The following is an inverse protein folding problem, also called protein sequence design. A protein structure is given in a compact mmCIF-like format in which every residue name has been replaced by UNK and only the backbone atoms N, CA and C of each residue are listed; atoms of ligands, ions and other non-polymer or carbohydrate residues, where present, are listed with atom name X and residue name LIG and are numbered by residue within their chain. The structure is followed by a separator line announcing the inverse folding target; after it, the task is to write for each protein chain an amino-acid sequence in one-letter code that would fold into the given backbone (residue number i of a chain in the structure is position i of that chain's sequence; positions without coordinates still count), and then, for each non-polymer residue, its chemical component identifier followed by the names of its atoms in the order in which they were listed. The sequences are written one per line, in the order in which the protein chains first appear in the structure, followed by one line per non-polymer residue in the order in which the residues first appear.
data_IF_507098007120
#
_entry.id   IF_507098007120
#
_cell.length_a   1.000
_cell.length_b   1.000
_cell.length_c   1.000
_cell.angle_alpha   90.00
_cell.angle_beta   90.00
_cell.angle_gamma   90.00
#
_symmetry.space_group_name_H-M   'P 1'
#
loop_
_entity.id
_entity.type
_entity.pdbx_description
1 polymer ?
#
# COMPACT_ATOMS: atom_id res chain seq x y z
N UNK A 1 -18.49 9.35 20.78
CA UNK A 1 -17.25 9.28 22.12
C UNK A 1 -16.31 8.09 21.43
N UNK A 2 -15.09 8.79 20.98
CA UNK A 2 -13.82 8.50 20.30
C UNK A 2 -12.59 8.35 21.57
N UNK A 3 -11.59 7.52 21.24
CA UNK A 3 -10.56 7.26 22.21
C UNK A 3 -9.49 8.81 21.90
N UNK A 4 -8.69 9.12 22.67
CA UNK A 4 -8.10 10.07 22.38
C UNK A 4 -6.84 9.69 21.78
N UNK A 5 -6.52 8.70 21.48
CA UNK A 5 -5.87 8.43 19.76
C UNK A 5 -6.26 8.54 18.67
N UNK A 6 -7.71 8.09 18.82
CA UNK A 6 -8.47 8.57 17.18
C UNK A 6 -8.31 10.56 17.43
N UNK A 7 -8.85 11.23 18.37
CA UNK A 7 -8.51 12.23 18.69
C UNK A 7 -7.70 13.05 18.19
N UNK A 8 -6.54 12.77 18.43
CA UNK A 8 -4.95 13.23 18.01
C UNK A 8 -4.56 12.87 16.46
N UNK A 9 -5.20 11.34 15.89
CA UNK A 9 -5.34 11.09 14.29
C UNK A 9 -5.53 12.14 13.55
N UNK A 10 -7.50 12.21 14.28
CA UNK A 10 -7.89 13.55 13.33
C UNK A 10 -7.64 14.72 13.62
N UNK A 11 -6.85 15.42 14.15
CA UNK A 11 -6.04 16.40 14.42
C UNK A 11 -5.21 16.88 13.86
N UNK A 12 -4.28 15.83 13.14
CA UNK A 12 -3.08 15.19 12.71
C UNK A 12 -3.40 15.09 11.55
N UNK A 13 -4.44 14.77 10.54
CA UNK A 13 -4.92 14.14 9.37
C UNK A 13 -4.50 14.80 8.07
N UNK A 14 -3.63 14.12 7.10
CA UNK A 14 -3.04 14.02 6.44
C UNK A 14 -3.90 15.13 5.52
N UNK A 15 -2.69 15.69 4.94
CA UNK A 15 -3.00 17.19 3.84
C UNK A 15 -3.59 16.64 2.69
N UNK A 16 -2.99 15.23 2.35
CA UNK A 16 -4.12 14.92 1.08
C UNK A 16 -5.17 14.79 1.09
N UNK A 17 -6.02 14.85 1.76
CA UNK A 17 -6.82 14.60 2.15
C UNK A 17 -7.93 16.08 1.76
N UNK A 18 -6.97 16.41 2.64
CA UNK A 18 -7.24 18.19 2.52
C UNK A 18 -6.80 18.89 0.94
N UNK A 19 -6.16 18.56 0.48
CA UNK A 19 -5.62 18.78 -1.07
C UNK A 19 -6.94 18.14 -1.99
N UNK A 20 -6.86 16.92 -1.94
CA UNK A 20 -8.29 16.59 -2.63
C UNK A 20 -9.34 17.73 -2.42
N UNK A 21 -9.90 17.65 -1.54
CA UNK A 21 -11.00 18.54 -1.24
C UNK A 21 -10.83 20.03 -1.63
N UNK A 22 -9.50 20.44 -1.27
CA UNK A 22 -9.35 21.47 -2.28
C UNK A 22 -9.13 21.84 -3.52
N UNK A 23 -8.63 20.58 -4.52
CA UNK A 23 -9.05 20.31 -5.90
C UNK A 23 -9.95 20.46 -5.97
N UNK A 24 -11.03 19.59 -5.63
CA UNK A 24 -12.43 19.73 -6.24
C UNK A 24 -13.51 21.04 -5.70
N UNK A 25 -12.73 21.73 -4.92
CA UNK A 25 -13.59 23.04 -4.79
C UNK A 25 -13.07 24.08 -5.77
N UNK A 26 -11.85 23.97 -6.23
CA UNK A 26 -10.91 24.64 -6.88
C UNK A 26 -11.51 24.21 -8.97
N UNK A 27 -11.76 23.16 -8.97
CA UNK A 27 -12.18 22.83 -10.12
C UNK A 27 -13.82 23.23 -10.28
N UNK A 28 -14.61 23.38 -9.63
CA UNK A 28 -16.21 24.52 -9.29
C UNK A 28 -15.60 25.57 -9.69
N UNK A 29 -15.00 26.05 -9.63
CA UNK A 29 -14.75 27.62 -9.19
C UNK A 29 -14.46 28.02 -10.87
N UNK A 30 -12.78 27.44 -11.67
CA UNK A 30 -12.70 27.58 -12.71
C UNK A 30 -12.52 26.55 -13.70
N UNK A 31 -13.69 25.54 -13.73
CA UNK A 31 -13.35 24.34 -14.21
C UNK A 31 -12.71 23.02 -14.17
N UNK A 32 -12.97 22.31 -14.17
CA UNK A 32 -12.05 20.85 -14.06
C UNK A 32 -10.53 21.14 -14.96
N UNK A 33 -11.11 21.67 -16.40
CA UNK A 33 -9.71 21.39 -17.07
C UNK A 33 -8.81 22.38 -16.78
N UNK A 34 -9.29 23.31 -16.01
CA UNK A 34 -8.24 24.17 -15.38
C UNK A 34 -7.29 24.14 -14.34
N UNK A 35 -8.21 22.65 -13.71
CA UNK A 35 -6.97 22.80 -12.27
C UNK A 35 -6.33 21.27 -12.52
N UNK A 36 -5.37 20.93 -12.30
CA UNK A 36 -4.43 20.33 -12.34
C UNK A 36 -4.04 19.75 -10.87
N UNK A 37 -5.32 18.52 -10.53
CA UNK A 37 -4.95 17.73 -9.09
C UNK A 37 -3.37 16.78 -9.29
N UNK A 38 -2.74 16.45 -8.63
CA UNK A 38 -1.91 15.68 -8.55
C UNK A 38 -1.62 15.07 -6.72
N UNK A 39 -2.93 15.93 -5.78
CA UNK A 39 -2.92 14.73 -4.87
C UNK A 39 -3.16 13.87 -4.57
N UNK A 40 -4.11 12.92 -5.15
CA UNK A 40 -4.11 11.47 -5.34
C UNK A 40 -3.79 10.95 -6.46
N UNK A 41 -2.91 9.56 -6.23
CA UNK A 41 -2.34 8.93 -7.60
C UNK A 41 -3.27 7.80 -8.00
N UNK A 42 -4.51 8.25 -8.55
CA UNK A 42 -5.38 7.55 -9.33
C UNK A 42 -5.07 7.14 -10.42
N UNK A 43 -5.47 5.52 -11.16
CA UNK A 43 -4.54 4.78 -12.20
C UNK A 43 -5.62 6.20 -12.95
N UNK A 44 -4.70 6.58 -14.26
CA UNK A 44 -5.27 6.64 -15.45
C UNK A 44 -5.75 5.92 -17.05
N UNK A 45 -5.49 4.41 -16.46
CA UNK A 45 -5.21 3.70 -17.52
C UNK A 45 -6.24 3.01 -17.35
N UNK A 46 -7.25 2.12 -18.07
CA UNK A 46 -8.17 0.94 -17.95
C UNK A 46 -7.65 -0.01 -17.80
N UNK A 47 -8.62 -0.48 -16.78
CA UNK A 47 -7.83 -2.18 -16.31
C UNK A 47 -7.67 -3.28 -17.87
N UNK A 48 -6.88 -4.11 -18.01
CA UNK A 48 -7.18 -4.61 -19.06
C UNK A 48 -8.62 -5.86 -19.17
N UNK A 49 -8.61 -5.78 -20.31
CA UNK A 49 -10.43 -6.10 -20.35
C UNK A 49 -11.02 -7.43 -20.22
N UNK A 50 -9.58 -8.27 -20.06
CA UNK A 50 -9.62 -9.55 -19.98
C UNK A 50 -9.76 -9.62 -18.11
N UNK A 51 -9.50 -8.55 -17.35
CA UNK A 51 -10.15 -8.18 -15.95
C UNK A 51 -11.88 -8.43 -16.05
N UNK A 52 -11.88 -7.08 -16.14
CA UNK A 52 -13.46 -7.14 -16.63
C UNK A 52 -14.15 -8.37 -17.05
N UNK A 53 -13.91 -8.93 -18.14
CA UNK A 53 -14.25 -10.56 -18.44
C UNK A 53 -14.51 -11.75 -17.45
N UNK A 54 -13.28 -11.71 -16.85
CA UNK A 54 -13.11 -12.50 -15.66
C UNK A 54 -14.33 -11.96 -14.66
N UNK A 55 -14.16 -11.13 -14.28
CA UNK A 55 -15.31 -10.77 -13.24
C UNK A 55 -16.68 -11.31 -13.85
N UNK A 56 -17.20 -10.68 -14.73
CA UNK A 56 -18.12 -11.59 -15.88
C UNK A 56 -18.77 -13.12 -15.89
N UNK A 57 -17.45 -13.39 -16.08
CA UNK A 57 -17.63 -14.96 -15.92
C UNK A 57 -17.88 -15.51 -14.60
N UNK A 58 -17.02 -15.35 -13.47
CA UNK A 58 -17.20 -15.99 -12.54
C UNK A 58 -18.44 -15.47 -12.11
N UNK A 59 -19.24 -13.85 -11.82
CA UNK A 59 -20.57 -13.83 -11.71
C UNK A 59 -21.69 -14.57 -12.68
N UNK A 60 -21.73 -15.45 -13.39
CA UNK A 60 -22.56 -15.76 -14.32
C UNK A 60 -22.32 -17.33 -13.81
N UNK A 61 -21.04 -17.56 -13.75
CA UNK A 61 -20.52 -19.12 -14.04
C UNK A 61 -20.85 -19.89 -12.27
N UNK A 62 -19.82 -19.50 -11.72
CA UNK A 62 -20.01 -19.54 -9.88
C UNK A 62 -21.40 -19.73 -9.26
N UNK A 63 -21.58 -20.95 -8.68
CA UNK A 63 -22.68 -21.45 -7.65
C UNK A 63 -22.77 -19.94 -6.68
N UNK A 64 -24.40 -19.30 -6.52
CA UNK A 64 -24.08 -18.44 -5.89
C UNK A 64 -23.75 -18.57 -4.25
N UNK A 65 -23.91 -19.29 -3.68
CA UNK A 65 -23.33 -19.87 -2.21
C UNK A 65 -22.14 -19.35 -2.17
N UNK A 66 -20.66 -20.05 -2.99
CA UNK A 66 -19.32 -20.03 -3.39
C UNK A 66 -19.16 -18.35 -3.62
N UNK A 67 -20.24 -17.58 -4.35
CA UNK A 67 -19.77 -16.48 -4.74
C UNK A 67 -19.79 -15.20 -3.73
N UNK A 68 -21.02 -15.23 -2.36
CA UNK A 68 -20.84 -14.85 -1.56
C UNK A 68 -20.34 -15.47 0.05
N UNK A 69 -20.37 -16.85 -0.16
CA UNK A 69 -19.79 -17.74 0.79
C UNK A 69 -18.46 -17.48 2.02
N UNK A 70 -18.06 -17.88 2.78
CA UNK A 70 -16.21 -17.65 3.06
C UNK A 70 -15.66 -18.65 2.27
N UNK A 71 -14.36 -18.22 2.03
CA UNK A 71 -13.77 -19.26 1.60
C UNK A 71 -12.59 -20.08 2.36
N UNK A 72 -12.44 -21.49 1.97
CA UNK A 72 -12.11 -22.35 2.46
C UNK A 72 -10.86 -22.63 3.56
N UNK A 73 -9.71 -21.06 3.02
CA UNK A 73 -8.99 -20.69 3.69
C UNK A 73 -8.96 -19.54 4.50
N UNK A 74 -8.45 -18.87 4.99
CA UNK A 74 -8.26 -16.93 5.92
C UNK A 74 -7.11 -16.39 4.88
N UNK A 75 -6.26 -17.51 4.43
CA UNK A 75 -5.16 -16.76 3.08
C UNK A 75 -5.69 -16.35 2.11
N UNK A 76 -6.96 -17.43 1.72
CA UNK A 76 -7.35 -16.96 0.42
C UNK A 76 -7.46 -18.60 -0.90
N UNK A 77 -7.81 -18.39 -1.73
CA UNK A 77 -8.19 -19.22 -2.74
C UNK A 77 -6.79 -19.78 -2.38
N UNK A 78 -6.71 -21.31 -2.96
CA UNK A 78 -5.30 -21.31 -3.31
C UNK A 78 -4.81 -21.78 -4.13
N UNK A 79 -6.06 -22.09 -5.11
CA UNK A 79 -5.59 -21.72 -6.81
C UNK A 79 -5.50 -20.38 -7.08
N UNK A 80 -5.89 -19.38 -6.94
CA UNK A 80 -5.05 -17.98 -6.82
C UNK A 80 -3.97 -17.89 -5.81
N UNK A 81 -3.99 -17.96 -5.35
CA UNK A 81 -2.64 -18.31 -4.39
C UNK A 81 -1.54 -18.76 -5.08
N UNK A 82 -1.82 -20.00 -5.38
CA UNK A 82 -0.69 -20.66 -6.64
C UNK A 82 -0.43 -20.22 -7.62
N UNK A 83 -1.34 -19.61 -8.39
CA UNK A 83 -1.38 -18.54 -9.62
C UNK A 83 -0.51 -17.51 -9.06
N UNK A 84 -0.49 -16.91 -8.28
CA UNK A 84 0.21 -16.16 -7.74
C UNK A 84 1.86 -15.80 -7.63
N UNK A 85 1.77 -17.57 -6.73
CA UNK A 85 2.94 -17.57 -6.58
C UNK A 85 3.81 -18.17 -8.06
N UNK A 86 3.01 -19.03 -9.01
CA UNK A 86 3.55 -19.41 -10.35
C UNK A 86 3.93 -17.78 -10.72
N UNK A 87 3.48 -16.57 -11.13
CA UNK A 87 3.64 -15.63 -11.55
C UNK A 87 5.20 -15.38 -11.29
N UNK A 88 5.15 -15.11 -9.47
CA UNK A 88 6.22 -14.39 -9.13
C UNK A 88 7.29 -15.03 -9.36
N UNK A 89 7.51 -16.88 -9.14
CA UNK A 89 8.19 -17.23 -9.61
C UNK A 89 9.25 -17.63 -11.20
N UNK A 90 7.98 -17.54 -11.76
CA UNK A 90 8.27 -16.75 -13.26
C UNK A 90 9.03 -16.04 -13.42
N UNK A 91 8.78 -14.41 -13.23
CA UNK A 91 9.31 -13.41 -13.27
C UNK A 91 10.13 -12.80 -12.67
N UNK A 92 10.49 -13.75 -11.38
CA UNK A 92 12.05 -13.09 -10.60
C UNK A 92 12.61 -14.45 -10.29
N UNK A 93 12.68 -15.51 -10.81
CA UNK A 93 13.43 -16.52 -10.49
C UNK A 93 13.21 -17.15 -9.17
N UNK A 94 11.96 -16.62 -8.14
CA UNK A 94 11.90 -17.14 -6.74
C UNK A 94 11.15 -18.54 -6.95
N UNK A 95 10.67 -19.65 -5.71
CA UNK A 95 10.78 -20.84 -4.96
C UNK A 95 9.26 -20.76 -4.60
N UNK A 96 8.45 -19.99 -4.55
CA UNK A 96 7.10 -20.08 -4.06
C UNK A 96 5.95 -20.56 -3.87
N UNK A 97 5.23 -21.07 -3.12
CA UNK A 97 4.43 -21.84 -3.60
C UNK A 97 2.54 -21.37 -2.61
N UNK A 98 1.45 -21.90 -2.81
CA UNK A 98 0.21 -21.34 -2.50
C UNK A 98 0.73 -20.88 -0.55
N UNK A 99 1.53 -21.83 0.05
CA UNK A 99 1.59 -21.43 1.26
C UNK A 99 2.50 -20.22 1.73
N UNK A 100 2.87 -19.72 1.28
CA UNK A 100 3.85 -18.54 1.11
C UNK A 100 3.13 -17.33 0.11
N UNK A 101 1.46 -17.02 0.34
CA UNK A 101 0.90 -16.37 -0.76
C UNK A 101 -0.13 -16.09 0.57
N UNK A 102 -0.78 -14.68 0.98
CA UNK A 102 -1.57 -14.36 1.60
C UNK A 102 -2.46 -13.61 1.30
N UNK A 103 -3.95 -13.44 0.52
CA UNK A 103 -4.64 -12.50 0.01
C UNK A 103 -5.38 -11.37 0.43
N UNK A 104 -5.34 -10.34 0.57
CA UNK A 104 -5.65 -9.53 1.65
C UNK A 104 -6.47 -8.02 0.78
N UNK A 105 -7.14 -7.57 1.68
CA UNK A 105 -8.07 -6.54 0.67
C UNK A 105 -7.35 -5.15 0.83
N UNK A 106 -6.77 -5.52 -0.60
CA UNK A 106 -5.50 -3.86 -1.02
C UNK A 106 -4.37 -3.92 -0.43
N UNK A 107 -3.57 -3.03 -0.93
CA UNK A 107 -1.69 -3.29 0.15
C UNK A 107 -2.18 -2.62 1.17
N UNK A 108 -3.49 -1.72 1.35
CA UNK A 108 -3.41 -1.27 3.49
C UNK A 108 -3.93 -2.51 3.96
N UNK A 109 -4.70 -2.61 3.58
CA UNK A 109 -5.00 -4.21 4.63
C UNK A 109 -4.07 -5.04 4.52
N UNK A 110 -2.36 -5.15 3.37
CA UNK A 110 -1.91 -6.31 3.81
C UNK A 110 -0.71 -5.18 4.65
N UNK A 111 -0.65 -3.91 4.48
CA UNK A 111 0.67 -3.43 5.28
C UNK A 111 -0.25 -3.44 6.99
N UNK A 112 -1.58 -2.88 6.87
CA UNK A 112 -1.86 -3.45 8.67
C UNK A 112 -1.67 -4.50 9.38
N UNK A 113 -2.13 -6.02 8.32
CA UNK A 113 -1.71 -7.10 8.42
C UNK A 113 0.00 -7.31 8.80
N UNK A 114 0.78 -7.03 8.20
CA UNK A 114 2.11 -7.31 8.38
C UNK A 114 2.67 -6.19 9.77
N UNK A 115 2.31 -5.25 9.72
CA UNK A 115 2.63 -4.30 10.76
C UNK A 115 2.04 -4.68 12.11
N UNK A 116 0.85 -5.01 12.20
CA UNK A 116 0.43 -5.78 13.59
C UNK A 116 0.94 -6.91 13.65
N UNK A 117 1.64 -7.68 12.59
CA UNK A 117 2.13 -9.32 13.19
C UNK A 117 3.46 -8.75 13.27
N UNK A 118 4.32 -7.45 13.22
CA UNK A 118 5.85 -7.41 13.20
C UNK A 118 6.43 -6.24 14.42
N UNK A 119 5.57 -5.73 14.90
CA UNK A 119 5.47 -4.28 15.89
C UNK A 119 4.58 -4.59 17.27
N UNK A 120 5.75 -4.58 17.92
CA UNK A 120 5.39 -4.00 19.33
C UNK A 120 5.21 -2.66 20.08
N UNK A 121 4.58 -1.93 21.00
CA UNK A 121 4.90 -0.87 20.89
C UNK A 121 5.93 -0.01 21.21
N UNK A 122 6.65 0.91 20.61
CA UNK A 122 7.52 1.51 20.18
C UNK A 122 8.71 1.08 19.32
N UNK A 123 7.88 0.24 18.51
CA UNK A 123 9.06 -0.59 17.14
C UNK A 123 8.95 0.19 16.37
N UNK A 124 10.09 0.32 15.36
CA UNK A 124 10.44 1.31 14.57
C UNK A 124 10.17 0.57 13.12
N UNK A 125 9.70 1.21 11.83
CA UNK A 125 9.41 1.05 10.82
C UNK A 125 10.01 2.28 10.08
N UNK A 126 11.45 2.13 9.22
CA UNK A 126 12.38 3.10 8.33
C UNK A 126 11.96 3.04 7.37
N UNK A 127 11.44 4.60 6.97
CA UNK A 127 11.20 4.42 5.51
C UNK A 127 12.35 5.56 5.01
N UNK A 128 12.22 5.56 3.80
CA UNK A 128 12.70 6.99 3.20
C UNK A 128 12.15 8.02 2.59
N UNK A 129 12.44 9.40 2.77
CA UNK A 129 11.82 10.86 1.87
C UNK A 129 11.63 11.01 0.68
N UNK A 130 10.95 11.47 -0.01
CA UNK A 130 9.08 11.17 0.26
C UNK A 130 8.65 9.92 0.35
N UNK A 131 7.58 9.89 1.23
CA UNK A 131 7.26 8.22 1.39
C UNK A 131 5.66 8.75 1.29
N UNK A 132 4.83 7.43 0.76
CA UNK A 132 3.52 7.31 0.95
C UNK A 132 2.88 7.72 2.74
N UNK A 133 2.13 9.21 2.24
CA UNK A 133 2.11 9.72 3.87
C UNK A 133 1.06 8.38 5.11
N UNK A 134 0.10 7.64 4.58
CA UNK A 134 -0.64 6.86 5.12
C UNK A 134 0.27 5.46 6.06
N UNK A 135 1.75 5.21 5.21
CA UNK A 135 2.91 4.69 6.16
C UNK A 135 2.91 5.18 7.94
N UNK A 136 2.40 6.03 8.14
CA UNK A 136 2.51 6.82 9.52
C UNK A 136 1.84 6.04 9.97
N UNK A 137 0.14 6.36 9.66
CA UNK A 137 -0.90 6.07 10.41
C UNK A 137 -1.11 4.31 10.19
N UNK A 138 -0.69 3.68 9.59
CA UNK A 138 -0.70 2.24 9.68
C UNK A 138 0.20 1.54 10.89
N UNK A 139 1.48 2.14 10.60
CA UNK A 139 2.01 2.11 11.84
C UNK A 139 2.02 2.40 12.96
N UNK A 140 1.70 4.08 12.90
CA UNK A 140 0.65 4.41 14.82
C UNK A 140 -0.76 3.51 14.69
N UNK A 141 -1.46 2.41 14.30
CA UNK A 141 -2.40 1.93 14.43
C UNK A 141 -1.95 0.72 15.63
N UNK A 142 -0.95 0.55 15.35
CA UNK A 142 0.08 -0.16 16.28
C UNK A 142 1.35 0.19 17.47
N UNK A 143 1.14 1.34 18.08
CA UNK A 143 2.01 1.92 18.43
C UNK A 143 3.26 2.09 18.30
N UNK A 144 3.74 1.49 17.06
CA UNK A 144 4.96 1.80 16.28
C UNK A 144 5.17 3.29 15.61
N UNK A 145 6.67 3.50 16.26
CA UNK A 145 7.21 4.47 14.97
C UNK A 145 8.15 4.85 14.20
N UNK A 146 7.60 5.45 13.07
CA UNK A 146 8.00 6.19 11.91
C UNK A 146 9.29 6.85 12.40
N UNK A 147 10.34 6.12 11.59
CA UNK A 147 11.96 6.66 11.57
C UNK A 147 12.19 7.04 9.83
N UNK A 148 12.31 8.42 9.81
CA UNK A 148 12.44 9.01 8.64
C UNK A 148 13.79 9.18 8.46
N UNK A 149 14.03 8.38 7.13
CA UNK A 149 15.34 9.13 6.44
C UNK A 149 15.57 10.49 5.09
N UNK A 150 15.77 11.18 5.50
CA UNK A 150 15.26 12.82 5.10
C UNK A 150 15.86 12.71 3.26
N UNK A 151 15.04 13.50 2.52
CA UNK A 151 15.35 13.41 1.21
C UNK A 151 16.79 13.73 1.02
N UNK A 152 17.37 13.31 -0.05
CA UNK A 152 17.99 13.91 -1.13
C UNK A 152 17.67 14.58 -2.37
N UNK A 153 17.60 15.67 -2.01
CA UNK A 153 16.98 16.46 -3.26
C UNK A 153 17.72 16.90 -4.78
N UNK A 154 18.82 16.56 -4.09
CA UNK A 154 19.72 17.03 -5.31
C UNK A 154 19.75 16.09 -6.19
N UNK A 155 19.93 14.47 -5.90
CA UNK A 155 20.26 13.40 -6.70
C UNK A 155 19.29 12.62 -6.70
N UNK A 156 18.27 12.69 -5.74
CA UNK A 156 17.29 11.35 -5.21
C UNK A 156 17.48 10.43 -4.97
N UNK A 157 18.91 10.25 -4.24
CA UNK A 157 19.57 8.82 -4.12
C UNK A 157 18.90 8.36 -2.49
N UNK A 158 19.05 7.54 -1.91
CA UNK A 158 18.66 7.04 -0.34
C UNK A 158 19.60 7.92 0.12
N UNK A 159 19.71 8.14 1.46
CA UNK A 159 20.95 8.60 2.07
C UNK A 159 21.21 7.21 3.04
N UNK A 160 22.27 6.72 2.35
CA UNK A 160 22.00 5.47 2.90
C UNK A 160 23.32 5.22 4.40
N UNK A 161 23.99 6.50 4.54
CA UNK A 161 24.96 6.83 5.87
C UNK A 161 23.84 7.53 7.25
N UNK A 162 22.98 8.37 7.11
CA UNK A 162 21.80 8.35 7.77
C UNK A 162 20.76 7.29 8.20
N UNK A 163 20.42 6.47 7.18
CA UNK A 163 19.93 5.10 7.68
C UNK A 163 20.71 4.65 8.31
N UNK A 164 21.79 3.92 8.11
CA UNK A 164 23.04 3.24 9.01
C UNK A 164 22.82 3.96 10.39
N UNK A 165 23.18 5.54 11.00
CA UNK A 165 22.82 5.91 11.63
C UNK A 165 21.82 5.71 12.32
N UNK A 166 20.63 5.61 11.82
CA UNK A 166 19.44 5.82 12.42
C UNK A 166 18.69 4.11 13.05
N UNK A 167 19.09 3.06 12.54
CA UNK A 167 18.88 1.87 12.77
C UNK A 167 19.55 1.97 14.56
N UNK A 168 17.96 0.95 14.99
CA UNK A 168 18.47 0.54 16.09
C UNK A 168 17.97 -0.61 16.17
N UNK A 169 18.06 -0.76 17.77
CA UNK A 169 17.72 -2.76 18.23
C UNK A 169 16.05 -2.60 17.82
N UNK A 170 15.35 -1.61 17.36
CA UNK A 170 13.62 -1.35 17.91
C UNK A 170 13.50 -1.67 16.66
N UNK A 171 14.03 -0.77 15.55
CA UNK A 171 14.11 -1.75 13.98
C UNK A 171 13.50 -2.49 13.58
N UNK A 172 11.89 -2.45 13.12
CA UNK A 172 11.92 -4.38 12.30
C UNK A 172 11.29 -3.78 11.36
N UNK A 173 11.54 -3.14 10.24
CA UNK A 173 11.14 -3.13 8.79
C UNK A 173 11.48 -1.85 8.51
N UNK A 174 11.97 -1.81 6.99
CA UNK A 174 12.23 -0.56 6.40
C UNK A 174 11.27 -1.33 4.69
N UNK A 175 10.16 0.07 4.95
CA UNK A 175 9.42 0.11 3.62
C UNK A 175 10.01 1.31 2.49
N UNK A 176 10.22 0.49 1.35
CA UNK A 176 10.64 1.38 0.41
C UNK A 176 9.59 1.36 -0.83
N UNK A 177 8.89 2.36 -0.63
CA UNK A 177 7.56 2.68 -1.85
C UNK A 177 8.23 2.92 -3.74
N UNK A 178 9.43 3.31 -3.39
CA UNK A 178 10.00 3.82 -4.83
C UNK A 178 10.79 2.19 -5.69
N UNK A 179 10.54 1.01 -4.92
CA UNK A 179 11.06 0.07 -5.63
C UNK A 179 10.24 -1.07 -5.43
N UNK A 180 8.72 -0.77 -4.87
CA UNK A 180 7.64 -1.87 -4.52
C UNK A 180 6.29 -1.84 -5.10
N UNK A 181 6.26 -0.66 -6.22
CA UNK A 181 4.51 -0.54 -6.90
C UNK A 181 4.88 -1.52 -7.63
N UNK A 182 4.14 -3.15 -8.28
CA UNK A 182 3.81 -3.59 -9.13
C UNK A 182 3.45 -2.76 -10.81
N UNK A 183 3.45 -1.37 -10.29
CA UNK A 183 2.79 -0.50 -11.82
C UNK A 183 4.28 0.50 -12.27
N UNK A 184 5.31 0.29 -11.54
CA UNK A 184 6.44 0.91 -11.99
C UNK A 184 7.50 0.02 -12.53
N UNK A 185 7.06 -0.68 -13.46
CA UNK A 185 8.03 -1.80 -13.35
C UNK A 185 8.76 -1.95 -15.03
N UNK A 186 8.30 -1.00 -15.49
CA UNK A 186 9.16 -1.00 -17.01
C UNK A 186 9.96 -0.19 -17.57
N UNK A 187 9.93 1.09 -16.76
CA UNK A 187 10.58 2.35 -17.33
C UNK A 187 11.98 2.77 -16.99
N UNK A 188 12.63 2.18 -16.39
CA UNK A 188 14.37 1.71 -15.73
C UNK A 188 14.87 0.76 -16.06
N UNK A 189 15.13 0.52 -17.38
CA UNK A 189 16.03 0.15 -18.41
C UNK A 189 17.29 1.44 -19.03
#
# INVERSE_FOLDING_TARGET
MISKKMENMVANSSAIRAMFEEGNRLAKIYGAENVYDFSLGNPNVPAPEAVKKAMIDILNEEDPIVLHGYTNSNAGYEDVRQAVADSLNERFGTSFAAKNITMTVGAAGGLNVILKALLNPGDEVVVFAPYFGEYRSYTNNYDGVIVEISPDTATFQPKLDEFREKLSPKTKALSLIHISEPTRHSLIS
#
